data_IF_269795630682
#
_entry.id   IF_269795630682
#
_cell.length_a   1.000
_cell.length_b   1.000
_cell.length_c   1.000
_cell.angle_alpha   90.00
_cell.angle_beta   90.00
_cell.angle_gamma   90.00
#
_symmetry.space_group_name_H-M   'P 1'
#
loop_
_entity.id
_entity.type
_entity.pdbx_description
1 polymer ?
#
# COMPACT_ATOMS: atom_id res chain seq x y z
N UNK A 1 -5.66 -7.51 10.65
CA UNK A 1 -4.14 -6.74 9.80
C UNK A 1 -4.57 -5.27 10.72
N UNK A 2 -3.58 -4.40 11.10
CA UNK A 2 -3.54 -3.44 11.82
C UNK A 2 -2.70 -2.09 10.77
N UNK A 3 -2.27 -1.05 11.37
CA UNK A 3 -1.95 0.22 11.30
C UNK A 3 -0.37 -0.39 11.26
N UNK A 4 0.41 -1.39 12.24
CA UNK A 4 1.67 -1.29 12.18
C UNK A 4 2.65 -2.39 10.45
N UNK A 5 1.22 -3.24 10.61
CA UNK A 5 1.51 -4.23 9.48
C UNK A 5 1.07 -3.22 8.01
N UNK A 6 0.42 -2.27 8.17
CA UNK A 6 0.31 -1.10 6.70
C UNK A 6 1.48 -0.44 6.88
N UNK A 7 2.56 0.12 8.04
CA UNK A 7 3.69 0.70 8.10
C UNK A 7 4.90 -0.30 7.23
N UNK A 8 4.88 -1.69 7.65
CA UNK A 8 6.10 -2.48 7.76
C UNK A 8 5.26 -2.68 5.96
N UNK A 9 5.13 -2.48 5.33
CA UNK A 9 4.77 -2.31 3.73
C UNK A 9 5.79 -1.22 3.17
N UNK A 10 5.77 -0.35 3.38
CA UNK A 10 6.66 1.25 3.18
C UNK A 10 8.16 0.71 4.16
N UNK A 11 8.63 -0.04 4.31
CA UNK A 11 10.25 -0.28 5.02
C UNK A 11 10.94 -1.16 4.45
N UNK A 12 10.15 -1.99 3.57
CA UNK A 12 11.09 -2.65 2.07
C UNK A 12 10.64 -1.97 1.05
N UNK A 13 11.28 -3.03 -0.20
CA UNK A 13 10.94 -2.80 -1.68
C UNK A 13 9.80 -3.26 -1.74
N UNK A 14 8.60 -1.98 -2.01
CA UNK A 14 7.00 -2.41 -2.27
C UNK A 14 6.79 -2.07 -3.83
N UNK A 15 5.99 -2.49 -4.64
CA UNK A 15 5.60 -1.99 -5.91
C UNK A 15 4.63 -0.70 -5.44
N UNK A 16 4.09 0.09 -5.84
CA UNK A 16 3.10 1.44 -6.19
C UNK A 16 2.74 2.16 -7.44
N UNK A 17 1.75 1.76 -7.40
CA UNK A 17 0.67 2.51 -8.43
C UNK A 17 -0.19 3.48 -7.78
N UNK A 18 -0.61 4.55 -8.97
CA UNK A 18 -1.32 5.48 -8.49
C UNK A 18 -3.07 4.89 -9.44
N UNK A 19 -3.84 4.92 -8.58
CA UNK A 19 -5.15 4.98 -8.76
C UNK A 19 -6.18 6.05 -9.39
N UNK A 20 -6.53 6.30 -10.33
CA UNK A 20 -7.03 7.26 -10.89
C UNK A 20 -8.73 7.44 -10.39
N UNK A 21 -8.58 6.94 -9.18
CA UNK A 21 -10.26 7.66 -8.88
C UNK A 21 -10.67 8.68 -8.00
N UNK A 22 -11.42 8.65 -7.15
CA UNK A 22 -12.18 10.06 -6.68
C UNK A 22 -12.30 10.12 -5.39
N UNK A 23 -11.80 9.71 -4.07
CA UNK A 23 -10.60 10.93 -4.02
C UNK A 23 -9.74 10.20 -4.48
N UNK A 24 -8.14 10.89 -5.20
CA UNK A 24 -6.68 10.27 -5.53
C UNK A 24 -6.79 8.95 -4.42
N UNK A 25 -6.22 7.97 -5.32
CA UNK A 25 -5.96 6.59 -4.11
C UNK A 25 -4.70 6.13 -5.00
N UNK A 26 -3.44 5.51 -4.02
CA UNK A 26 -2.19 5.18 -4.52
C UNK A 26 -2.52 3.30 -3.61
N UNK A 27 -2.22 2.07 -4.45
CA UNK A 27 -1.94 0.87 -4.68
C UNK A 27 -0.28 0.60 -4.06
N UNK A 28 -0.14 0.21 -2.87
CA UNK A 28 1.41 -0.64 -2.34
C UNK A 28 1.05 -1.75 -2.63
N UNK A 29 2.49 -2.60 -2.91
CA UNK A 29 2.26 -3.87 -2.73
C UNK A 29 3.81 -4.19 -1.97
N UNK A 30 3.37 -4.97 -0.84
CA UNK A 30 5.28 -4.88 -0.11
C UNK A 30 4.95 -5.99 0.86
N UNK A 31 6.40 -6.46 1.46
CA UNK A 31 6.46 -7.59 2.56
C UNK A 31 5.97 -7.23 3.82
N UNK A 32 5.46 -8.19 4.63
CA UNK A 32 4.87 -7.72 5.51
C UNK A 32 4.79 -9.08 6.54
N UNK A 33 5.63 -9.44 7.87
CA UNK A 33 6.17 -11.00 8.07
C UNK A 33 6.14 -12.09 7.24
N UNK A 34 7.00 -11.33 6.01
CA UNK A 34 7.30 -12.66 5.27
C UNK A 34 6.19 -13.16 3.87
N UNK A 35 5.62 -12.02 4.08
CA UNK A 35 3.81 -12.49 3.08
C UNK A 35 3.98 -11.03 2.50
N UNK A 36 3.11 -10.88 1.17
CA UNK A 36 3.02 -10.21 0.19
C UNK A 36 1.50 -9.64 0.86
N UNK A 37 1.25 -8.55 0.81
CA UNK A 37 0.24 -7.92 1.47
C UNK A 37 -0.17 -6.44 0.67
N UNK A 38 -1.34 -5.95 0.39
CA UNK A 38 -1.89 -4.89 -0.46
C UNK A 38 -2.45 -3.91 0.14
N UNK A 39 -2.20 -2.77 -0.06
CA UNK A 39 -2.52 -1.56 0.86
C UNK A 39 -3.03 -0.80 0.03
N UNK A 40 -4.05 -0.49 0.47
CA UNK A 40 -5.00 1.07 -0.92
C UNK A 40 -4.75 2.21 0.66
N UNK A 41 -4.23 3.46 0.03
CA UNK A 41 -4.27 4.39 0.68
C UNK A 41 -4.52 5.61 -0.12
N UNK A 42 -4.53 6.98 0.45
CA UNK A 42 -4.94 8.27 0.56
C UNK A 42 -3.70 9.16 0.36
N UNK A 43 -2.77 10.18 -0.47
CA UNK A 43 -1.93 10.81 0.36
C UNK A 43 -3.20 11.95 0.63
N UNK A 44 -3.43 12.68 1.69
CA UNK A 44 -4.08 13.76 2.51
C UNK A 44 -3.08 15.34 2.97
N UNK A 45 -3.64 16.07 3.30
CA UNK A 45 -2.98 17.35 4.17
C UNK A 45 -3.84 17.48 4.85
N UNK A 46 -3.37 17.62 6.33
CA UNK A 46 -3.84 18.70 7.26
C UNK A 46 -3.26 20.05 7.50
N UNK A 47 -3.17 20.66 9.16
CA UNK A 47 -2.71 21.70 9.70
C UNK A 47 -1.12 21.33 10.55
N UNK A 48 -1.02 19.84 9.94
CA UNK A 48 0.64 19.28 10.58
C UNK A 48 1.08 18.97 9.25
N UNK A 49 0.59 18.88 8.50
CA UNK A 49 1.17 18.64 7.03
C UNK A 49 0.98 17.59 6.64
N UNK A 50 1.37 16.66 5.49
CA UNK A 50 1.16 15.21 4.99
C UNK A 50 0.91 14.23 5.46
N UNK A 51 -0.15 13.42 4.96
CA UNK A 51 -0.36 12.54 5.68
C UNK A 51 -0.72 11.06 5.10
N UNK A 52 -0.55 9.87 5.00
CA UNK A 52 -1.56 9.08 4.34
C UNK A 52 -2.74 8.18 5.29
N UNK A 53 -3.53 8.42 4.58
CA UNK A 53 -5.50 8.00 5.11
C UNK A 53 -5.15 6.60 4.41
N UNK A 54 -5.05 5.43 5.28
CA UNK A 54 -5.32 3.99 5.11
C UNK A 54 -6.67 3.66 4.91
N UNK A 55 -7.29 3.36 3.81
CA UNK A 55 -8.30 2.74 3.29
C UNK A 55 -8.66 1.34 3.67
N UNK A 56 -8.04 0.46 2.70
CA UNK A 56 -7.67 -0.73 3.81
C UNK A 56 -6.47 -1.72 3.07
N UNK A 57 -6.04 -2.83 3.77
CA UNK A 57 -5.36 -3.72 3.88
C UNK A 57 -5.79 -4.95 3.82
N UNK A 58 -5.37 -5.97 2.73
CA UNK A 58 -5.22 -7.29 2.33
C UNK A 58 -4.23 -7.93 1.89
N UNK A 59 -4.43 -9.70 2.01
CA UNK A 59 -2.60 -10.41 1.98
C UNK A 59 -3.17 -10.19 0.45
N UNK A 60 -2.35 -10.25 -0.09
CA UNK A 60 -1.88 -10.17 -1.56
C UNK A 60 -2.72 -11.10 -2.24
N UNK A 61 -3.45 -11.06 -3.36
CA UNK A 61 -4.10 -12.13 -4.39
C UNK A 61 -2.61 -12.52 -5.04
N UNK A 62 -3.07 -13.45 -5.79
CA UNK A 62 -2.05 -14.41 -6.83
C UNK A 62 -1.65 -13.43 -8.07
N UNK A 63 -2.21 -12.47 -8.20
CA UNK A 63 -2.10 -12.04 -9.34
C UNK A 63 -1.78 -10.48 -9.10
N UNK A 64 -2.06 -10.05 -7.64
CA UNK A 64 -0.78 -8.78 -7.30
C UNK A 64 0.37 -9.35 -6.82
N UNK A 65 0.52 -10.36 -6.24
CA UNK A 65 1.86 -11.17 -6.18
C UNK A 65 2.45 -11.11 -7.34
N UNK A 66 2.27 -11.68 -8.48
CA UNK A 66 2.54 -11.52 -9.65
C UNK A 66 3.02 -10.06 -10.40
N UNK A 67 2.52 -9.19 -9.73
CA UNK A 67 2.40 -7.93 -10.07
C UNK A 67 3.42 -7.40 -9.57
N UNK A 68 3.91 -7.40 -8.04
CA UNK A 68 5.12 -7.09 -7.70
C UNK A 68 5.86 -7.69 -7.91
N UNK A 69 5.83 -9.02 -8.11
CA UNK A 69 7.47 -9.80 -9.06
C UNK A 69 7.84 -9.89 -9.91
N UNK A 70 7.15 -8.91 -11.01
CA UNK A 70 7.51 -8.35 -12.40
C UNK A 70 7.42 -6.99 -12.37
N UNK A 71 7.84 -6.12 -11.37
CA UNK A 71 7.70 -4.74 -10.98
C UNK A 71 8.50 -4.71 -10.33
N UNK A 72 9.51 -5.40 -9.15
CA UNK A 72 10.58 -5.25 -7.87
C UNK A 72 11.54 -5.64 -8.28
#
# INVERSE_FOLDING_TARGET
>A
MGFEEAQEIFSKPYYLDHRSDVPEQYRAIGWVKGKLYTLIFEARSDEEGEYYHLVTLWKATREERQLYESHS
#
